data_IF_349871786832
#
_entry.id   IF_349871786832
#
_cell.length_a   1.000
_cell.length_b   1.000
_cell.length_c   1.000
_cell.angle_alpha   90.00
_cell.angle_beta   90.00
_cell.angle_gamma   90.00
#
_symmetry.space_group_name_H-M   'P 1'
#
loop_
_entity.id
_entity.type
_entity.pdbx_description
1 polymer ?
#
# COMPACT_ATOMS: atom_id res chain seq x y z
N UNK A 1 -90.01 19.89 -27.01
CA UNK A 1 -89.35 18.73 -28.17
C UNK A 1 -87.94 18.76 -28.06
N UNK A 2 -87.40 17.77 -27.85
CA UNK A 2 -87.01 16.35 -28.22
C UNK A 2 -85.63 16.86 -29.33
N UNK A 3 -84.31 16.46 -28.92
CA UNK A 3 -83.97 15.42 -28.22
C UNK A 3 -82.33 14.90 -27.75
N UNK A 4 -82.16 14.33 -27.09
CA UNK A 4 -81.22 13.76 -26.69
C UNK A 4 -80.58 12.97 -27.48
N UNK A 5 -78.72 13.16 -27.60
CA UNK A 5 -77.80 12.30 -28.12
C UNK A 5 -76.58 12.28 -27.29
N UNK A 6 -76.77 11.34 -26.75
CA UNK A 6 -75.40 10.95 -25.90
C UNK A 6 -73.68 10.37 -26.94
N UNK A 7 -72.88 10.64 -26.44
CA UNK A 7 -71.32 9.69 -27.36
C UNK A 7 -70.82 9.48 -25.97
N UNK A 8 -70.75 8.25 -26.42
CA UNK A 8 -69.64 7.25 -25.30
C UNK A 8 -67.86 7.88 -25.29
N UNK A 9 -67.98 7.85 -24.13
CA UNK A 9 -66.83 7.24 -23.73
C UNK A 9 -65.19 7.20 -24.71
N UNK A 10 -63.85 8.26 -24.16
CA UNK A 10 -63.52 6.69 -23.64
C UNK A 10 -62.03 7.50 -22.75
N UNK A 11 -61.93 6.69 -21.50
CA UNK A 11 -61.20 7.26 -20.50
C UNK A 11 -59.85 6.80 -20.87
N UNK A 12 -59.36 7.93 -20.93
CA UNK A 12 -57.15 7.64 -21.63
C UNK A 12 -56.75 7.35 -19.76
N UNK A 13 -57.00 6.21 -19.59
CA UNK A 13 -55.86 5.83 -18.56
C UNK A 13 -55.03 4.84 -19.36
N UNK A 14 -53.56 5.09 -18.93
CA UNK A 14 -52.38 4.36 -19.23
C UNK A 14 -51.28 4.88 -18.91
N UNK A 15 -50.72 5.12 -17.52
CA UNK A 15 -49.18 4.59 -17.47
C UNK A 15 -48.31 5.91 -17.33
N UNK A 16 -48.25 6.35 -16.72
CA UNK A 16 -47.26 7.08 -16.27
C UNK A 16 -45.63 6.00 -15.58
N UNK A 17 -45.19 5.33 -16.73
CA UNK A 17 -44.02 4.92 -16.42
C UNK A 17 -42.99 5.58 -15.22
N UNK A 18 -43.08 5.86 -14.37
CA UNK A 18 -41.95 6.17 -13.23
C UNK A 18 -40.53 5.33 -13.29
N UNK A 19 -39.79 4.53 -14.40
CA UNK A 19 -38.70 3.79 -13.90
C UNK A 19 -37.95 4.41 -13.13
N UNK A 20 -37.88 4.07 -11.76
CA UNK A 20 -37.15 4.82 -10.52
C UNK A 20 -35.84 3.48 -11.19
N UNK A 21 -34.61 4.37 -11.58
CA UNK A 21 -33.50 4.14 -12.00
C UNK A 21 -32.51 3.30 -10.69
N UNK A 22 -32.68 2.13 -10.22
CA UNK A 22 -32.12 2.19 -9.09
C UNK A 22 -30.35 1.89 -9.52
N UNK A 23 -29.92 2.81 -9.80
CA UNK A 23 -28.13 3.33 -9.87
C UNK A 23 -27.88 2.47 -8.42
N UNK A 24 -27.53 1.35 -8.81
CA UNK A 24 -26.55 0.71 -7.75
C UNK A 24 -25.12 0.89 -8.74
N UNK A 25 -24.72 2.04 -7.84
CA UNK A 25 -23.76 2.53 -7.37
C UNK A 25 -22.57 1.64 -6.56
N UNK A 26 -21.84 0.71 -7.42
CA UNK A 26 -20.90 -0.52 -6.84
C UNK A 26 -20.09 0.64 -6.99
N UNK A 27 -18.83 0.05 -6.55
CA UNK A 27 -17.47 1.16 -5.90
C UNK A 27 -16.82 0.69 -7.79
N UNK A 28 -16.79 2.60 -7.73
CA UNK A 28 -16.17 2.84 -8.90
C UNK A 28 -14.84 2.46 -8.98
N UNK A 29 -14.20 1.24 -9.39
CA UNK A 29 -12.69 1.19 -9.44
C UNK A 29 -12.23 2.31 -10.75
N UNK A 30 -11.70 2.94 -9.90
CA UNK A 30 -10.79 4.04 -10.74
C UNK A 30 -9.17 3.42 -10.55
N UNK A 31 -8.70 3.07 -11.48
CA UNK A 31 -7.58 2.35 -12.21
C UNK A 31 -7.20 1.05 -12.83
N UNK A 32 -7.68 1.31 -14.06
CA UNK A 32 -7.55 0.25 -15.37
C UNK A 32 -6.40 -0.67 -15.09
N UNK A 33 -6.27 -2.06 -14.66
CA UNK A 33 -4.94 -2.39 -15.16
C UNK A 33 -4.26 -2.16 -16.16
N UNK A 34 -2.60 -2.17 -16.13
CA UNK A 34 -2.22 -2.34 -17.43
C UNK A 34 -2.20 -3.49 -17.86
N UNK A 35 -2.75 -3.85 -18.96
CA UNK A 35 -3.03 -5.70 -20.10
C UNK A 35 -2.39 -6.75 -19.08
N UNK A 36 -1.98 -6.89 -18.53
CA UNK A 36 -1.62 -7.97 -17.67
C UNK A 36 -1.65 -7.68 -16.43
N UNK A 37 -1.46 -6.58 -15.76
CA UNK A 37 -1.32 -6.44 -13.95
C UNK A 37 -2.81 -6.60 -13.36
N UNK A 38 -2.60 -6.76 -11.93
CA UNK A 38 -4.45 -6.89 -11.55
C UNK A 38 -4.47 -8.10 -10.84
N UNK A 39 -5.71 -8.32 -10.02
CA UNK A 39 -5.68 -9.58 -9.41
C UNK A 39 -6.85 -10.45 -9.99
N UNK A 40 -5.72 -11.79 -9.20
CA UNK A 40 -6.00 -13.21 -10.39
C UNK A 40 -7.70 -13.30 -10.43
N UNK A 41 -8.42 -14.33 -11.49
CA UNK A 41 -9.54 -14.64 -11.35
C UNK A 41 -10.16 -14.50 -10.39
N UNK A 42 -9.85 -14.79 -8.96
CA UNK A 42 -10.04 -15.16 -8.10
C UNK A 42 -9.29 -14.18 -6.66
N UNK A 43 -9.51 -12.62 -6.63
CA UNK A 43 -9.11 -12.17 -5.40
C UNK A 43 -9.82 -12.63 -4.33
N UNK A 44 -8.70 -12.12 -2.89
CA UNK A 44 -9.28 -11.85 -1.45
C UNK A 44 -10.66 -11.02 -1.33
N UNK A 45 -11.71 -11.54 -0.62
CA UNK A 45 -12.37 -10.58 -0.88
C UNK A 45 -12.73 -9.18 -0.09
N UNK A 46 -11.79 -9.67 1.10
CA UNK A 46 -11.52 -8.59 1.88
C UNK A 46 -9.65 -8.64 2.34
N UNK A 47 -8.86 -7.74 1.78
CA UNK A 47 -7.31 -7.50 1.48
C UNK A 47 -7.47 -6.73 2.85
N UNK A 48 -8.22 -5.90 3.63
CA UNK A 48 -8.41 -5.55 4.73
C UNK A 48 -7.44 -6.12 5.68
N UNK A 49 -8.70 -7.24 5.94
CA UNK A 49 -7.88 -7.95 6.72
C UNK A 49 -7.47 -8.98 6.85
N UNK A 50 -6.82 -9.42 5.38
CA UNK A 50 -5.15 -9.69 5.32
C UNK A 50 -4.31 -9.52 6.29
N UNK A 51 -3.74 -10.35 7.37
CA UNK A 51 -2.95 -9.64 8.32
C UNK A 51 -1.83 -9.25 7.54
N UNK A 52 -0.48 -8.61 8.24
CA UNK A 52 0.64 -8.05 7.69
C UNK A 52 1.08 -9.10 7.77
N UNK A 53 2.50 -9.19 7.33
CA UNK A 53 3.79 -10.42 7.42
C UNK A 53 4.18 -9.92 9.36
N UNK A 54 4.08 -11.54 9.93
CA UNK A 54 4.78 -11.68 11.33
C UNK A 54 5.94 -11.43 11.07
N UNK A 55 7.03 -10.83 11.28
CA UNK A 55 8.48 -10.81 11.81
C UNK A 55 8.85 -12.14 13.00
N UNK A 56 9.40 -12.82 12.23
CA UNK A 56 10.06 -14.11 12.97
C UNK A 56 11.58 -14.30 12.89
N UNK A 57 12.88 -14.37 13.86
CA UNK A 57 14.06 -14.49 13.62
C UNK A 57 14.47 -15.67 12.03
N UNK A 58 14.79 -14.73 11.65
CA UNK A 58 15.25 -15.62 10.18
C UNK A 58 16.74 -15.87 10.34
N UNK A 59 16.97 -17.30 9.08
CA UNK A 59 18.35 -17.22 8.57
C UNK A 59 18.48 -16.65 7.39
N UNK A 60 19.49 -15.85 7.10
CA UNK A 60 19.57 -15.33 5.60
C UNK A 60 19.92 -16.93 5.02
N UNK A 61 19.50 -16.63 3.49
CA UNK A 61 20.04 -17.36 2.43
C UNK A 61 21.53 -17.03 2.21
N UNK A 62 22.13 -18.19 2.06
CA UNK A 62 23.81 -17.94 1.59
C UNK A 62 23.58 -17.85 -0.20
N UNK A 63 22.30 -18.34 -0.35
CA UNK A 63 22.34 -18.63 -2.25
C UNK A 63 22.02 -16.94 -2.62
N UNK A 64 20.81 -16.45 -1.57
CA UNK A 64 20.54 -15.21 -2.22
C UNK A 64 21.40 -13.97 -1.59
N UNK A 65 22.13 -14.25 -0.83
CA UNK A 65 23.29 -13.48 -0.26
C UNK A 65 24.51 -13.39 -1.47
N UNK A 66 24.69 -13.65 -2.27
CA UNK A 66 25.73 -14.00 -3.39
C UNK A 66 25.13 -12.06 -4.16
N UNK A 67 26.63 -11.69 -4.33
CA UNK A 67 26.94 -10.73 -5.35
C UNK A 67 26.03 -10.82 -6.72
N UNK A 68 25.59 -10.26 -7.26
CA UNK A 68 24.77 -10.40 -8.61
C UNK A 68 25.08 -9.06 -9.41
N UNK A 69 24.30 -9.64 -11.07
CA UNK A 69 24.83 -8.52 -11.77
C UNK A 69 23.62 -8.67 -12.85
N UNK A 70 22.92 -7.60 -13.11
CA UNK A 70 21.40 -7.54 -13.77
C UNK A 70 21.51 -5.89 -14.51
N UNK A 71 21.57 -6.08 -16.11
CA UNK A 71 21.85 -5.34 -17.01
C UNK A 71 22.81 -4.24 -17.10
N UNK A 72 23.98 -5.31 -16.55
CA UNK A 72 25.06 -4.33 -16.74
C UNK A 72 24.89 -3.90 -14.46
N UNK A 73 24.48 -3.90 -13.98
CA UNK A 73 24.54 -3.38 -12.69
C UNK A 73 24.67 -4.27 -11.69
N UNK A 74 25.87 -4.03 -11.31
CA UNK A 74 26.25 -4.84 -9.74
C UNK A 74 25.53 -4.59 -9.14
N UNK A 75 25.12 -5.60 -8.00
CA UNK A 75 23.94 -5.68 -6.41
C UNK A 75 25.33 -6.22 -5.84
N UNK A 76 25.05 -6.03 -4.64
CA UNK A 76 25.70 -6.48 -3.05
C UNK A 76 24.52 -6.86 -2.05
N UNK A 77 23.89 -7.73 -2.01
CA UNK A 77 23.45 -7.89 -0.57
C UNK A 77 23.90 -7.74 0.17
N UNK A 78 22.70 -7.17 1.27
CA UNK A 78 23.12 -6.88 3.10
C UNK A 78 23.34 -8.46 3.29
N UNK A 79 24.61 -8.76 4.31
CA UNK A 79 24.89 -10.08 4.57
C UNK A 79 24.12 -10.05 6.36
N UNK A 80 24.09 -8.99 6.57
CA UNK A 80 24.54 -8.96 8.31
C UNK A 80 22.87 -8.25 8.89
N UNK A 81 22.59 -8.45 10.18
CA UNK A 81 21.41 -7.77 10.39
C UNK A 81 21.40 -6.21 11.21
N UNK A 82 21.67 -5.71 10.30
CA UNK A 82 22.64 -3.94 10.24
C UNK A 82 21.37 -3.18 10.09
N UNK A 83 20.79 -2.16 10.71
CA UNK A 83 19.58 -1.22 10.82
C UNK A 83 19.80 -0.91 9.01
N UNK A 84 18.52 -0.55 8.57
CA UNK A 84 18.52 -0.06 7.11
C UNK A 84 17.33 0.83 7.34
N UNK A 85 17.07 1.82 6.31
CA UNK A 85 16.71 2.93 5.56
C UNK A 85 16.68 3.23 4.34
N UNK A 86 15.42 3.21 3.56
CA UNK A 86 16.01 3.76 1.83
C UNK A 86 14.54 4.55 1.90
N UNK A 87 14.76 5.76 1.46
CA UNK A 87 13.38 6.31 0.93
C UNK A 87 13.70 6.32 -0.98
N UNK A 88 12.38 6.07 -1.33
CA UNK A 88 12.44 6.01 -3.23
C UNK A 88 11.22 5.51 -3.45
N UNK A 89 11.39 5.09 -4.24
CA UNK A 89 9.50 4.71 -5.53
C UNK A 89 9.76 3.27 -4.87
N UNK A 90 8.06 3.09 -4.57
CA UNK A 90 8.10 1.02 -5.02
C UNK A 90 6.85 0.86 -5.49
N UNK A 91 7.04 -0.04 -6.41
CA UNK A 91 5.31 -0.23 -7.31
C UNK A 91 5.16 -1.87 -6.78
N UNK A 92 4.48 -2.98 -7.75
CA UNK A 92 4.17 -3.87 -7.32
C UNK A 92 4.47 -4.93 -8.36
N UNK A 93 4.38 -5.96 -8.66
CA UNK A 93 4.83 -7.28 -9.46
C UNK A 93 3.28 -7.46 -10.10
N UNK A 94 2.95 -7.48 -11.12
CA UNK A 94 1.47 -8.14 -11.75
C UNK A 94 1.48 -9.49 -11.83
N UNK A 95 0.23 -9.83 -12.23
CA UNK A 95 0.15 -11.32 -12.14
C UNK A 95 0.66 -12.51 -12.71
N UNK A 96 1.22 -12.42 -13.98
CA UNK A 96 2.23 -13.04 -14.35
C UNK A 96 3.22 -13.67 -13.83
N UNK A 97 3.81 -13.15 -12.58
CA UNK A 97 4.74 -13.80 -12.14
C UNK A 97 4.31 -14.63 -10.68
N UNK A 98 2.77 -14.69 -10.43
CA UNK A 98 2.50 -15.50 -9.74
C UNK A 98 2.71 -16.60 -9.81
N UNK A 99 2.64 -17.55 -9.10
CA UNK A 99 3.25 -18.86 -9.26
C UNK A 99 4.65 -19.34 -9.17
N UNK A 100 5.26 -18.17 -9.81
CA UNK A 100 6.44 -18.46 -10.19
C UNK A 100 7.72 -18.76 -8.85
N UNK A 101 9.12 -18.68 -9.22
CA UNK A 101 10.05 -18.41 -8.01
C UNK A 101 10.45 -17.89 -7.62
N UNK A 102 10.92 -16.95 -6.33
CA UNK A 102 11.47 -15.83 -5.74
C UNK A 102 12.88 -16.04 -5.67
N UNK A 103 13.51 -15.37 -5.71
CA UNK A 103 15.03 -15.71 -5.42
C UNK A 103 15.59 -16.51 -3.88
N UNK A 104 14.51 -16.48 -3.34
CA UNK A 104 14.74 -17.79 -2.15
C UNK A 104 14.12 -19.04 -2.61
N UNK A 105 13.71 -19.25 -3.35
CA UNK A 105 12.63 -20.81 -3.90
C UNK A 105 11.51 -20.69 -4.03
N UNK A 106 10.63 -19.74 -2.90
CA UNK A 106 9.88 -20.06 -2.27
C UNK A 106 8.79 -19.63 -3.96
N UNK A 107 7.55 -19.72 -3.72
CA UNK A 107 6.39 -19.45 -4.99
C UNK A 107 5.93 -18.23 -4.23
N UNK A 108 6.09 -17.58 -5.58
CA UNK A 108 5.50 -15.99 -5.53
C UNK A 108 4.01 -16.67 -5.39
N UNK A 109 3.16 -15.94 -4.16
CA UNK A 109 1.86 -15.34 -4.10
C UNK A 109 1.82 -13.90 -4.02
N UNK A 110 0.69 -13.32 -5.07
CA UNK A 110 0.49 -12.30 -4.83
C UNK A 110 -0.54 -11.75 -4.05
N UNK A 111 -1.08 -12.85 -3.15
CA UNK A 111 -2.51 -12.32 -2.26
C UNK A 111 -1.30 -12.82 -0.91
N UNK A 112 -0.10 -12.96 -0.84
CA UNK A 112 1.02 -13.25 0.53
C UNK A 112 1.12 -11.92 0.62
N UNK A 113 1.79 -11.25 2.02
CA UNK A 113 2.33 -9.81 2.11
C UNK A 113 3.83 -10.34 1.51
N UNK A 114 4.44 -10.21 0.72
CA UNK A 114 5.74 -10.13 0.53
C UNK A 114 6.49 -9.08 -0.74
N UNK A 115 8.01 -8.72 -0.77
CA UNK A 115 8.45 -7.89 -1.17
C UNK A 115 9.51 -8.23 -1.87
N UNK A 116 10.23 -7.80 -2.63
CA UNK A 116 10.97 -7.61 -3.90
C UNK A 116 12.36 -6.91 -3.72
N UNK A 117 13.29 -6.77 -2.82
CA UNK A 117 14.32 -5.73 -2.77
C UNK A 117 15.24 -6.04 -2.96
N UNK A 118 16.75 -5.00 -3.61
CA UNK A 118 17.47 -5.62 -4.70
C UNK A 118 19.18 -5.87 -3.91
N UNK A 119 18.87 -5.40 -2.41
CA UNK A 119 20.22 -5.72 -1.95
C UNK A 119 19.51 -6.19 -0.51
N UNK A 120 18.10 -6.24 0.42
CA UNK A 120 18.01 -6.21 1.89
C UNK A 120 18.23 -8.05 2.05
N UNK A 121 18.64 -8.47 2.95
CA UNK A 121 18.74 -9.61 3.00
C UNK A 121 17.72 -10.33 3.04
N UNK A 122 17.56 -11.72 2.61
CA UNK A 122 16.42 -12.73 2.06
C UNK A 122 16.69 -14.01 2.92
N UNK A 123 15.70 -14.00 3.71
CA UNK A 123 14.52 -13.89 3.82
C UNK A 123 14.97 -12.82 5.03
N UNK A 124 14.05 -11.65 5.06
CA UNK A 124 14.05 -10.71 6.03
C UNK A 124 12.59 -9.58 6.43
N UNK A 125 12.24 -9.01 7.11
CA UNK A 125 11.07 -8.30 6.78
C UNK A 125 11.42 -6.61 7.17
N UNK A 126 10.51 -6.22 6.12
CA UNK A 126 10.59 -4.46 6.25
C UNK A 126 8.99 -4.07 6.86
N UNK A 127 9.19 -2.36 7.25
CA UNK A 127 8.54 -1.92 7.10
C UNK A 127 8.17 -0.73 5.56
N UNK A 128 6.62 -1.23 5.38
CA UNK A 128 6.97 0.47 4.21
C UNK A 128 6.05 1.12 4.42
N UNK A 129 6.44 2.36 4.41
CA UNK A 129 5.30 3.77 4.67
C UNK A 129 5.21 4.35 3.41
N UNK A 130 3.84 4.05 2.62
CA UNK A 130 3.95 5.41 1.56
C UNK A 130 3.56 6.65 2.02
N UNK A 131 4.13 7.73 1.77
CA UNK A 131 4.95 9.39 2.51
C UNK A 131 3.50 10.20 1.88
N UNK A 132 2.78 9.40 1.37
CA UNK A 132 1.42 10.15 0.68
C UNK A 132 0.46 10.32 1.19
N UNK A 133 0.24 9.08 1.70
CA UNK A 133 -0.98 8.45 2.74
C UNK A 133 -0.60 8.37 3.95
N UNK A 134 0.25 8.22 4.35
CA UNK A 134 0.74 7.64 5.69
C UNK A 134 0.60 6.17 5.79
N UNK A 135 0.45 5.20 5.13
CA UNK A 135 -0.44 4.03 5.70
C UNK A 135 1.10 3.49 5.31
N UNK A 136 1.10 2.37 6.35
CA UNK A 136 2.28 1.67 6.12
C UNK A 136 1.99 -0.32 6.42
N UNK A 137 2.88 -0.74 5.84
CA UNK A 137 2.72 -2.36 6.09
C UNK A 137 3.75 -3.05 6.67
N UNK A 138 3.79 -4.14 7.10
CA UNK A 138 4.80 -4.88 7.27
C UNK A 138 5.09 -5.70 6.06
N UNK A 139 6.03 -6.65 5.42
CA UNK A 139 6.43 -7.12 4.55
C UNK A 139 7.71 -8.13 4.24
N UNK A 140 7.40 -9.54 4.40
CA UNK A 140 8.39 -10.78 3.99
C UNK A 140 9.08 -9.93 2.81
N UNK A 141 10.30 -9.45 2.59
CA UNK A 141 11.40 -9.85 1.63
C UNK A 141 11.45 -11.11 1.34
N UNK A 142 11.58 -11.39 0.20
CA UNK A 142 12.36 -12.83 -0.38
C UNK A 142 12.39 -13.15 -2.04
N UNK A 143 12.37 -12.07 -1.95
CA UNK A 143 12.28 -11.59 -3.66
C UNK A 143 14.26 -10.63 -3.71
N UNK A 144 14.31 -10.94 -5.31
CA UNK A 144 15.50 -9.83 -5.71
C UNK A 144 14.61 -8.80 -7.05
N UNK A 145 14.86 -7.49 -6.99
CA UNK A 145 14.05 -6.83 -7.92
C UNK A 145 13.58 -5.66 -6.84
N UNK A 146 13.39 -4.40 -7.94
CA UNK A 146 13.26 -3.78 -9.19
C UNK A 146 14.72 -3.85 -10.09
N UNK A 147 15.11 -4.43 -10.93
CA UNK A 147 15.96 -4.06 -12.14
C UNK A 147 15.95 -2.93 -13.01
N UNK A 148 14.69 -2.86 -13.84
CA UNK A 148 14.40 -1.47 -14.37
C UNK A 148 13.49 -0.49 -13.95
N UNK A 149 13.91 0.72 -14.04
CA UNK A 149 13.57 1.87 -13.22
C UNK A 149 14.52 2.67 -11.83
N UNK A 150 14.46 3.79 -11.76
CA UNK A 150 14.61 4.20 -10.07
C UNK A 150 14.24 3.31 -8.80
N UNK A 151 13.15 2.82 -9.46
CA UNK A 151 12.31 2.24 -8.09
C UNK A 151 13.21 1.15 -7.47
N UNK A 152 12.84 1.22 -5.71
CA UNK A 152 13.77 0.29 -4.75
C UNK A 152 12.66 -0.57 -4.31
N UNK A 153 11.87 -0.67 -4.37
CA UNK A 153 11.12 -2.09 -4.15
C UNK A 153 9.57 -2.73 -4.51
N UNK A 154 9.02 -3.39 -5.16
CA UNK A 154 8.14 -4.03 -5.60
C UNK A 154 7.43 -4.75 -4.48
N UNK A 155 5.90 -4.57 -4.61
CA UNK A 155 5.32 -5.30 -3.52
C UNK A 155 4.16 -6.43 -4.33
N UNK A 156 3.89 -7.21 -3.44
CA UNK A 156 2.92 -8.06 -4.23
C UNK A 156 1.84 -7.62 -4.12
N UNK A 157 0.71 -8.25 -4.73
CA UNK A 157 -0.96 -7.27 -4.93
C UNK A 157 -1.55 -7.08 -3.66
N UNK A 158 -1.64 -7.85 -2.98
CA UNK A 158 -2.30 -7.57 -1.50
C UNK A 158 -1.61 -6.42 -0.54
N UNK A 159 -0.05 -6.44 -0.57
CA UNK A 159 0.67 -5.17 0.64
C UNK A 159 0.40 -4.32 -0.65
N UNK A 160 0.46 -3.70 -1.94
CA UNK A 160 0.13 -2.68 -2.44
C UNK A 160 -1.32 -2.27 -2.59
N UNK A 161 -2.35 -2.98 -2.48
CA UNK A 161 -3.71 -2.47 -1.97
C UNK A 161 -3.88 -1.88 -0.80
N UNK A 162 -3.52 -2.73 0.35
CA UNK A 162 -3.31 -2.09 1.48
C UNK A 162 -2.26 -0.59 1.67
N UNK A 163 -1.00 -0.51 1.32
CA UNK A 163 -0.58 0.29 1.04
C UNK A 163 -0.90 1.87 0.31
N UNK A 164 -2.24 1.51 -0.72
CA UNK A 164 -2.90 1.99 -1.11
C UNK A 164 -2.24 2.66 -2.88
N UNK A 165 -1.37 2.21 -3.28
CA UNK A 165 -0.51 1.81 -4.46
C UNK A 165 -1.39 1.06 -5.71
N UNK A 166 -2.34 0.71 -5.91
CA UNK A 166 -2.64 -0.46 -7.27
C UNK A 166 -3.39 0.85 -7.58
N UNK A 167 -4.01 2.05 -7.99
CA UNK A 167 -4.57 3.11 -8.59
C UNK A 167 -3.75 3.67 -9.24
N UNK A 168 -2.79 4.36 -8.36
CA UNK A 168 -1.27 5.12 -8.81
C UNK A 168 -0.27 4.34 -9.09
N UNK A 169 -0.49 3.15 -9.29
CA UNK A 169 0.74 1.88 -9.89
C UNK A 169 2.18 2.14 -8.85
N UNK A 170 2.44 3.26 -8.60
CA UNK A 170 3.34 3.29 -7.70
C UNK A 170 3.37 4.29 -6.56
N UNK A 171 4.14 4.46 -5.98
CA UNK A 171 4.00 5.71 -4.51
C UNK A 171 5.93 5.92 -4.15
N UNK A 172 6.23 6.94 -3.61
CA UNK A 172 6.90 7.35 -2.65
C UNK A 172 6.87 6.81 -1.05
N UNK A 173 7.84 5.83 -1.10
CA UNK A 173 7.36 5.18 0.65
C UNK A 173 9.38 5.75 1.22
N UNK A 174 8.83 5.08 2.28
CA UNK A 174 10.33 4.91 3.56
C UNK A 174 10.26 3.17 3.44
N UNK A 175 11.16 2.52 3.36
CA UNK A 175 11.46 1.40 3.48
C UNK A 175 12.54 1.27 4.97
N UNK A 176 11.87 0.41 5.92
CA UNK A 176 12.95 0.01 7.07
C UNK A 176 12.80 -1.21 7.36
N UNK A 177 13.90 -2.04 7.25
CA UNK A 177 14.09 -2.94 7.68
C UNK A 177 14.11 -3.47 9.13
N UNK A 178 12.91 -4.78 9.85
CA UNK A 178 13.37 -5.14 10.87
C UNK A 178 14.22 -6.36 10.83
N UNK A 179 15.37 -6.16 11.95
CA UNK A 179 16.46 -6.64 11.91
C UNK A 179 15.90 -7.91 12.58
N UNK A 180 16.82 -9.27 12.83
CA UNK A 180 16.51 -9.96 13.66
C UNK A 180 16.54 -9.56 15.16
N UNK A 181 17.82 -8.72 15.87
CA UNK A 181 17.83 -7.88 16.92
C UNK A 181 16.20 -7.35 17.46
N UNK A 182 15.89 -6.22 16.16
CA UNK A 182 14.39 -5.85 16.54
C UNK A 182 13.50 -6.87 17.00
N UNK A 183 13.41 -8.08 16.41
CA UNK A 183 12.59 -8.93 16.33
C UNK A 183 12.51 -9.77 17.84
N UNK A 184 14.23 -9.96 18.61
CA UNK A 184 13.88 -10.40 19.50
C UNK A 184 14.13 -9.76 20.96
N UNK A 185 13.83 -8.26 20.65
CA UNK A 185 13.53 -7.52 21.76
C UNK A 185 11.90 -7.14 21.15
N UNK A 186 11.17 -7.82 20.78
CA UNK A 186 9.75 -7.69 20.47
C UNK A 186 8.86 -6.40 20.04
N UNK A 187 10.14 -5.91 19.10
CA UNK A 187 10.27 -4.67 18.07
C UNK A 187 9.07 -4.81 16.82
N UNK A 188 9.57 -5.84 16.27
CA UNK A 188 8.55 -5.88 15.20
C UNK A 188 7.01 -6.09 15.31
N UNK A 189 6.41 -7.32 16.10
CA UNK A 189 5.29 -7.47 16.81
C UNK A 189 4.61 -6.27 16.75
N UNK A 190 5.05 -5.28 17.66
CA UNK A 190 4.23 -4.26 18.32
C UNK A 190 3.40 -3.28 16.98
N UNK A 191 5.00 -3.78 16.61
CA UNK A 191 4.45 -1.88 15.18
C UNK A 191 3.84 -2.67 13.98
N UNK A 192 3.19 -3.91 13.92
CA UNK A 192 1.99 -4.45 12.97
C UNK A 192 0.48 -4.34 13.68
N UNK A 193 0.45 -4.18 14.93
CA UNK A 193 -0.49 -3.92 15.67
C UNK A 193 -1.20 -2.10 15.83
N UNK A 194 -0.08 -1.41 15.59
CA UNK A 194 -0.09 0.00 15.85
C UNK A 194 -0.59 0.82 15.29
N UNK A 195 -0.88 0.18 13.79
CA UNK A 195 -1.73 1.30 12.75
C UNK A 195 -2.72 2.41 13.32
N UNK A 196 -2.76 3.03 14.13
CA UNK A 196 -3.28 4.07 14.42
C UNK A 196 -2.56 4.99 15.76
N UNK A 197 -1.85 6.23 14.80
CA UNK A 197 -1.83 7.24 15.70
C UNK A 197 -3.02 8.39 15.38
N UNK A 198 -3.32 7.98 15.81
CA UNK A 198 -5.00 9.45 15.91
C UNK A 198 -4.05 10.91 16.30
N UNK A 199 -4.14 11.36 14.78
CA UNK A 199 -3.51 13.10 15.05
C UNK A 199 -3.27 14.01 16.21
N UNK A 200 -2.76 13.86 17.18
CA UNK A 200 -2.58 14.51 18.37
C UNK A 200 -2.29 15.99 17.68
N UNK A 201 -3.22 17.05 17.48
CA UNK A 201 -2.83 18.40 17.67
C UNK A 201 -2.26 18.80 18.06
N UNK A 202 -1.25 19.33 17.58
CA UNK A 202 -0.03 20.21 18.41
C UNK A 202 -1.09 21.18 18.06
N UNK A 203 -1.47 22.11 18.72
CA UNK A 203 -2.17 23.36 19.36
C UNK A 203 -0.70 24.55 19.43
N UNK A 204 -0.68 25.44 18.22
CA UNK A 204 0.33 26.19 18.27
C UNK A 204 -0.03 27.48 19.27
N UNK A 205 0.84 27.08 20.48
CA UNK A 205 0.57 28.85 21.19
C UNK A 205 1.26 29.78 21.20
N UNK A 206 0.71 30.30 20.27
CA UNK A 206 1.09 31.92 19.89
C UNK A 206 1.42 33.16 21.36
N UNK A 207 2.72 32.78 21.88
CA UNK A 207 3.59 33.57 22.72
C UNK A 207 3.61 34.99 21.92
N UNK A 208 2.94 35.81 21.79
CA UNK A 208 2.99 37.07 21.53
C UNK A 208 4.39 37.65 22.77
N UNK A 209 5.31 38.21 22.26
CA UNK A 209 6.24 38.74 23.04
C UNK A 209 6.16 40.13 22.99
N UNK A 210 5.86 40.58 24.49
CA UNK A 210 5.23 42.19 25.04
C UNK A 210 6.39 42.98 24.89
N UNK A 211 6.82 43.94 24.64
CA UNK A 211 7.94 45.11 24.63
C UNK A 211 7.89 45.77 25.50
N UNK A 212 8.81 45.75 26.53
CA UNK A 212 8.73 46.69 27.91
C UNK A 212 9.85 47.98 27.33
N UNK A 213 9.48 48.96 27.34
CA UNK A 213 10.20 50.22 27.30
C UNK A 213 11.52 51.05 28.60
N UNK A 214 12.42 50.72 28.26
CA UNK A 214 13.39 50.85 29.10
C UNK A 214 13.50 52.56 29.40
N UNK A 215 13.90 52.40 31.46
CA UNK A 215 13.91 53.54 32.17
C UNK A 215 14.64 54.57 31.60
N UNK A 216 13.96 55.85 31.99
CA UNK A 216 14.70 57.22 32.10
C UNK A 216 15.63 57.24 33.21
N UNK A 217 16.72 57.55 32.50
CA UNK A 217 18.01 58.42 33.51
C UNK A 217 17.94 59.73 33.09
N UNK A 218 17.96 60.51 33.63
CA UNK A 218 18.10 61.69 33.35
C UNK A 218 18.60 62.76 34.73
N UNK A 219 19.81 63.06 34.40
CA UNK A 219 20.98 64.12 35.67
C UNK A 219 20.17 65.57 35.40
#
# INVERSE_FOLDING_TARGET
MSLSRSSIATFALCSAAILAGCSTTGPTHRGAYYQNDGPGANPPTDIDAIPDAVPRIETYSKAASKPYTVFGKRYVPITDDRPFRQEGIASWYGRQFHGGKTSDGETYDMYAMTAAHPTLPIPSYARVTNTDNGKSVVVRVNDRGPFHSSRIMDLSYVAAAKLGIIGPGSAPVIVQAITNSDIARGIGTRTASAATPTATQLTASTQTPEVRPAASESR
#
